data_IF_010404300858
#
_entry.id   IF_010404300858
#
_cell.length_a   1.000
_cell.length_b   1.000
_cell.length_c   1.000
_cell.angle_alpha   90.00
_cell.angle_beta   90.00
_cell.angle_gamma   90.00
#
_symmetry.space_group_name_H-M   'P 1'
#
loop_
_entity.id
_entity.type
_entity.pdbx_description
1 polymer ?
#
# COMPACT_ATOMS: atom_id res chain seq x y z
N UNK A 1 16.24 -33.12 -1.21
CA UNK A 1 14.94 -32.75 -0.24
C UNK A 1 13.81 -32.49 -0.56
N UNK A 2 12.76 -32.86 -0.42
CA UNK A 2 11.48 -32.31 -0.98
C UNK A 2 11.37 -31.44 0.35
N UNK A 3 11.43 -30.18 1.01
CA UNK A 3 11.31 -29.48 2.08
C UNK A 3 9.59 -28.96 1.99
N UNK A 4 8.65 -29.13 2.46
CA UNK A 4 7.51 -28.77 2.74
C UNK A 4 7.22 -27.09 3.23
N UNK A 5 7.26 -25.99 2.00
CA UNK A 5 7.31 -24.93 2.44
C UNK A 5 6.72 -24.20 3.73
N UNK A 6 5.53 -24.75 3.85
CA UNK A 6 4.25 -24.79 4.74
C UNK A 6 4.74 -24.45 6.19
N UNK A 7 5.70 -25.51 6.37
CA UNK A 7 6.32 -25.88 7.77
C UNK A 7 7.63 -25.58 8.55
N UNK A 8 8.54 -24.79 7.28
CA UNK A 8 9.60 -23.94 7.35
C UNK A 8 8.85 -22.69 8.33
N UNK A 9 8.09 -21.79 7.84
CA UNK A 9 8.01 -20.99 8.70
C UNK A 9 6.96 -20.97 9.45
N UNK A 10 6.25 -21.99 10.22
CA UNK A 10 5.91 -22.05 10.94
C UNK A 10 6.45 -22.09 12.38
N UNK A 11 5.62 -21.27 13.52
CA UNK A 11 7.07 -21.89 14.54
C UNK A 11 7.57 -23.11 15.14
N UNK A 12 8.62 -23.11 16.18
CA UNK A 12 9.64 -24.24 16.50
C UNK A 12 8.27 -25.03 17.33
N UNK A 13 7.41 -24.80 18.36
CA UNK A 13 6.50 -25.36 18.86
C UNK A 13 5.71 -25.75 17.72
N UNK A 14 5.41 -25.57 17.04
CA UNK A 14 4.47 -26.87 16.14
C UNK A 14 4.93 -27.38 14.93
N UNK A 15 6.49 -27.41 15.08
CA UNK A 15 7.59 -28.51 14.56
C UNK A 15 8.29 -27.51 13.55
N UNK A 16 8.02 -26.58 13.24
CA UNK A 16 8.04 -25.32 12.30
C UNK A 16 9.75 -24.98 12.60
N UNK A 17 10.39 -24.38 11.56
CA UNK A 17 11.62 -23.61 11.97
C UNK A 17 12.16 -22.43 12.29
N UNK A 18 10.73 -21.59 12.11
CA UNK A 18 10.26 -20.53 12.79
C UNK A 18 11.34 -19.24 11.66
N UNK A 19 11.24 -19.61 10.17
CA UNK A 19 12.32 -18.97 9.35
C UNK A 19 11.24 -17.92 9.10
N UNK A 20 12.04 -16.76 8.58
CA UNK A 20 11.82 -15.21 8.37
C UNK A 20 10.80 -15.50 6.74
N UNK A 21 9.50 -15.27 6.70
CA UNK A 21 9.32 -15.29 5.19
C UNK A 21 9.46 -13.89 4.56
N UNK A 22 10.15 -13.67 3.91
CA UNK A 22 10.41 -12.06 2.97
C UNK A 22 9.14 -12.02 2.09
N UNK A 23 8.56 -12.44 1.49
CA UNK A 23 7.16 -12.31 0.98
C UNK A 23 6.24 -11.73 2.33
N UNK A 24 5.93 -12.63 2.52
CA UNK A 24 4.53 -12.22 3.86
C UNK A 24 5.55 -10.87 4.48
N UNK A 25 6.25 -10.52 5.03
CA UNK A 25 7.28 -9.38 5.41
C UNK A 25 7.11 -8.15 4.61
N UNK A 26 6.99 -8.47 3.47
CA UNK A 26 7.32 -7.25 2.31
C UNK A 26 5.63 -6.76 2.79
N UNK A 27 4.52 -7.62 2.42
CA UNK A 27 3.40 -6.98 2.25
C UNK A 27 2.94 -6.71 3.22
N UNK A 28 3.43 -7.16 4.59
CA UNK A 28 3.08 -6.07 6.04
C UNK A 28 3.41 -4.90 6.10
N UNK A 29 5.07 -4.83 5.42
CA UNK A 29 5.13 -3.77 5.15
C UNK A 29 4.21 -2.54 4.40
N UNK A 30 4.02 -2.96 3.21
CA UNK A 30 3.10 -2.34 2.26
C UNK A 30 1.50 -2.14 2.99
N UNK A 31 1.11 -2.99 3.85
CA UNK A 31 -0.16 -2.52 4.64
C UNK A 31 0.22 -1.52 5.58
N UNK A 32 1.60 -1.21 5.87
CA UNK A 32 1.93 -0.65 7.22
C UNK A 32 2.18 1.12 6.08
N UNK A 33 2.49 1.25 5.24
CA UNK A 33 2.66 2.38 4.47
C UNK A 33 1.70 2.74 4.51
N UNK A 34 0.53 1.83 3.78
CA UNK A 34 -0.99 1.65 3.04
C UNK A 34 -1.96 2.83 4.13
N UNK A 35 -1.72 1.92 5.74
CA UNK A 35 -2.31 2.90 6.61
C UNK A 35 -1.91 4.16 7.32
N UNK A 36 -0.67 4.16 6.89
CA UNK A 36 0.03 5.83 7.02
C UNK A 36 -0.45 6.28 5.89
N UNK A 37 -0.62 6.41 5.33
CA UNK A 37 -0.93 7.10 4.07
C UNK A 37 -2.29 7.55 3.84
N UNK A 38 -3.44 6.66 4.42
CA UNK A 38 -4.22 6.28 4.59
C UNK A 38 -4.60 7.33 5.93
N UNK A 39 -3.79 8.05 6.93
CA UNK A 39 -4.00 8.35 8.25
C UNK A 39 -3.97 10.32 7.77
N UNK A 40 -4.66 10.72 7.67
CA UNK A 40 -5.48 12.13 7.63
C UNK A 40 -5.51 13.10 9.02
N UNK A 41 -4.81 12.12 10.00
CA UNK A 41 -4.60 13.04 11.11
C UNK A 41 -3.22 13.66 12.04
N UNK A 42 -3.24 14.71 13.15
CA UNK A 42 -2.14 15.20 13.06
C UNK A 42 -0.77 14.54 13.07
N UNK A 43 -0.77 13.58 12.98
CA UNK A 43 0.39 12.29 12.94
C UNK A 43 0.73 11.88 11.52
N UNK A 44 0.01 12.59 10.89
CA UNK A 44 0.45 12.42 8.92
C UNK A 44 1.57 12.47 8.83
N UNK A 45 2.36 11.43 7.89
CA UNK A 45 3.72 11.35 7.98
C UNK A 45 4.45 12.20 6.82
N UNK A 46 5.39 12.95 6.89
CA UNK A 46 5.47 13.85 5.44
C UNK A 46 5.49 13.55 4.66
N UNK A 47 6.28 12.22 4.49
CA UNK A 47 6.13 11.75 2.73
C UNK A 47 4.94 11.38 2.07
N UNK A 48 3.68 11.34 2.56
CA UNK A 48 2.48 11.32 2.42
C UNK A 48 1.84 12.42 1.69
N UNK A 49 2.14 13.14 2.20
CA UNK A 49 1.93 14.67 1.36
C UNK A 49 2.74 14.20 -0.06
N UNK A 50 4.07 14.13 0.02
CA UNK A 50 5.08 14.10 -1.16
C UNK A 50 4.22 12.84 -2.20
N UNK A 51 3.62 12.11 -1.42
CA UNK A 51 3.20 10.94 -2.30
C UNK A 51 1.80 11.41 -2.92
N UNK A 52 1.07 12.31 -2.23
CA UNK A 52 -0.04 13.08 -2.82
C UNK A 52 0.10 14.03 -4.21
N UNK A 53 1.27 14.60 -3.82
CA UNK A 53 1.58 15.46 -5.12
C UNK A 53 2.39 14.55 -6.44
N UNK A 54 2.95 13.28 -6.30
CA UNK A 54 2.78 12.15 -7.09
C UNK A 54 1.92 11.92 -7.58
N UNK A 55 0.73 11.42 -7.20
CA UNK A 55 -0.52 10.95 -7.54
C UNK A 55 -0.99 11.48 -8.22
N UNK A 56 -1.04 12.66 -7.85
CA UNK A 56 -2.06 14.15 -8.30
C UNK A 56 -1.38 14.64 -10.05
N UNK A 57 -0.13 14.29 -10.09
CA UNK A 57 0.92 14.53 -11.62
C UNK A 57 0.72 13.10 -12.27
N UNK A 58 0.28 11.79 -11.60
CA UNK A 58 0.36 10.72 -12.80
C UNK A 58 -1.00 10.44 -12.91
N UNK A 59 -2.09 10.95 -12.73
CA UNK A 59 -3.39 10.91 -12.77
C UNK A 59 -3.48 10.74 -14.81
N UNK A 60 -4.40 9.44 -14.77
CA UNK A 60 -5.48 9.50 -16.13
C UNK A 60 -5.59 11.05 -16.71
N UNK A 61 -5.16 10.85 -18.15
CA UNK A 61 -5.97 12.37 -19.34
C UNK A 61 -7.34 12.19 -19.38
N UNK A 62 -8.17 11.39 -18.85
CA UNK A 62 -9.50 11.55 -18.61
C UNK A 62 -9.88 12.79 -17.31
N UNK A 63 -8.78 12.80 -16.78
CA UNK A 63 -8.61 13.57 -15.51
C UNK A 63 -8.02 14.63 -15.28
N UNK A 64 -7.75 15.39 -16.33
CA UNK A 64 -6.51 16.37 -16.27
C UNK A 64 -7.13 17.63 -16.32
N UNK A 65 -8.21 17.77 -16.50
CA UNK A 65 -9.44 19.03 -16.28
C UNK A 65 -9.87 19.11 -14.76
N UNK A 66 -9.61 18.08 -13.96
CA UNK A 66 -9.86 18.77 -12.69
C UNK A 66 -8.83 19.31 -12.01
N UNK A 67 -8.83 20.22 -11.30
CA UNK A 67 -7.82 20.94 -10.29
C UNK A 67 -6.94 19.67 -9.37
N UNK A 68 -5.21 20.18 -9.56
CA UNK A 68 -4.72 19.51 -8.69
C UNK A 68 -4.80 19.16 -7.56
N UNK A 69 -5.30 20.22 -6.76
CA UNK A 69 -5.56 19.74 -5.02
C UNK A 69 -6.88 19.04 -4.51
N UNK A 70 -7.69 18.49 -6.23
CA UNK A 70 -8.61 17.56 -5.66
C UNK A 70 -8.77 16.40 -6.29
N UNK A 71 -7.17 16.22 -6.92
CA UNK A 71 -6.63 15.26 -7.50
C UNK A 71 -6.29 14.17 -6.12
N UNK A 72 -5.88 14.45 -5.13
CA UNK A 72 -5.11 14.13 -3.93
C UNK A 72 -5.73 12.96 -3.43
N UNK A 73 -4.94 11.74 -3.27
CA UNK A 73 -5.74 10.41 -2.54
C UNK A 73 -6.41 9.66 -3.57
N UNK A 74 -6.36 8.94 -4.56
CA UNK A 74 -6.86 8.19 -5.10
C UNK A 74 -7.99 7.27 -4.27
N UNK A 75 -7.61 7.23 -3.20
CA UNK A 75 -8.77 6.83 -2.51
C UNK A 75 -10.29 7.25 -1.80
N UNK A 76 -10.03 8.48 -1.61
CA UNK A 76 -10.92 9.58 -1.05
C UNK A 76 -11.86 10.21 -2.68
N UNK A 77 -11.09 10.02 -3.77
CA UNK A 77 -12.27 10.00 -5.35
C UNK A 77 -13.29 9.29 -5.26
N UNK A 78 -14.39 10.11 -5.00
CA UNK A 78 -16.03 9.09 -5.82
C UNK A 78 -16.18 9.98 -6.93
N UNK A 79 -15.35 10.05 -8.34
CA UNK A 79 -15.40 9.64 -9.58
C UNK A 79 -15.29 8.75 -9.94
N UNK A 80 -16.33 7.93 -11.07
CA UNK A 80 -16.01 6.95 -11.72
C UNK A 80 -15.45 7.39 -12.60
N UNK A 81 -14.14 6.47 -12.70
CA UNK A 81 -14.10 6.64 -14.49
C UNK A 81 -14.64 6.19 -15.02
N UNK A 82 -14.91 6.56 -16.36
CA UNK A 82 -15.86 6.46 -17.50
C UNK A 82 -14.86 5.09 -18.19
N UNK A 83 -14.83 4.03 -17.12
CA UNK A 83 -14.44 2.51 -18.47
C UNK A 83 -15.54 1.90 -19.26
N UNK A 84 -14.74 2.49 -20.50
CA UNK A 84 -15.79 1.95 -21.63
C UNK A 84 -14.65 0.93 -21.49
#
# INVERSE_FOLDING_TARGET
INVNKETIYAPITDGGQNLLDIPTRNEAITVTWLRSYLNFGPERPMWAYAADVIIAHHTPTSEENVEPEQRMNIFLQLWKTSNS
#
